data_IF_449264422744
#
_entry.id   IF_449264422744
#
_cell.length_a   1.000
_cell.length_b   1.000
_cell.length_c   1.000
_cell.angle_alpha   90.00
_cell.angle_beta   90.00
_cell.angle_gamma   90.00
#
_symmetry.space_group_name_H-M   'P 1'
#
loop_
_entity.id
_entity.type
_entity.pdbx_description
1 polymer ?
#
# COMPACT_ATOMS: atom_id res chain seq x y z
N UNK A 1 -9.34 10.07 -29.53
CA UNK A 1 -8.10 10.72 -28.93
C UNK A 1 -7.91 9.47 -27.83
N UNK A 2 -8.34 8.33 -28.42
CA UNK A 2 -7.61 7.15 -27.78
C UNK A 2 -6.56 6.63 -28.10
N UNK A 3 -6.07 7.07 -29.67
CA UNK A 3 -4.90 5.99 -30.43
C UNK A 3 -3.60 6.32 -30.29
N UNK A 4 -3.15 7.86 -29.04
CA UNK A 4 -1.58 8.06 -29.07
C UNK A 4 -1.05 7.54 -27.48
N UNK A 5 -2.08 6.62 -26.33
CA UNK A 5 -2.04 6.02 -25.78
C UNK A 5 -1.46 4.40 -25.97
N UNK A 6 -1.74 3.79 -26.88
CA UNK A 6 -1.18 2.81 -27.79
C UNK A 6 0.23 2.47 -27.84
N UNK A 7 0.80 3.65 -28.31
CA UNK A 7 2.12 3.21 -28.69
C UNK A 7 3.21 3.97 -27.71
N UNK A 8 2.82 4.48 -26.67
CA UNK A 8 3.72 4.82 -25.93
C UNK A 8 3.62 4.24 -24.50
N UNK A 9 2.27 2.98 -24.98
CA UNK A 9 2.17 1.98 -23.65
C UNK A 9 3.21 1.68 -22.45
N UNK A 10 3.80 1.14 -23.04
CA UNK A 10 5.94 0.69 -22.82
C UNK A 10 6.47 2.00 -22.15
N UNK A 11 6.76 2.84 -22.33
CA UNK A 11 7.35 3.58 -22.17
C UNK A 11 6.73 4.46 -20.51
N UNK A 12 5.38 5.04 -21.40
CA UNK A 12 4.45 5.30 -20.10
C UNK A 12 4.26 4.17 -18.80
N UNK A 13 4.19 3.15 -19.13
CA UNK A 13 4.14 2.18 -18.17
C UNK A 13 5.46 1.69 -17.60
N UNK A 14 6.74 2.04 -18.43
CA UNK A 14 8.33 2.15 -17.68
C UNK A 14 8.39 3.40 -16.46
N UNK A 15 8.10 4.53 -17.21
CA UNK A 15 8.13 5.45 -16.18
C UNK A 15 7.16 5.22 -14.99
N UNK A 16 6.10 5.09 -15.19
CA UNK A 16 4.95 4.79 -13.67
C UNK A 16 6.07 3.72 -13.06
N UNK A 17 6.42 2.75 -13.20
CA UNK A 17 7.09 1.87 -12.75
C UNK A 17 8.45 2.86 -12.36
N UNK A 18 9.34 3.23 -12.48
CA UNK A 18 10.02 4.03 -12.27
C UNK A 18 9.82 5.25 -11.40
N UNK A 19 8.64 5.97 -11.50
CA UNK A 19 8.47 6.79 -10.47
C UNK A 19 7.60 5.98 -9.27
N UNK A 20 6.92 4.89 -9.27
CA UNK A 20 6.57 3.67 -8.29
C UNK A 20 7.75 3.52 -7.61
N UNK A 21 8.68 2.99 -7.78
CA UNK A 21 10.05 2.48 -7.29
C UNK A 21 10.66 3.81 -6.47
N UNK A 22 10.95 4.95 -7.30
CA UNK A 22 11.21 6.32 -6.42
C UNK A 22 10.32 6.55 -5.36
N UNK A 23 8.82 6.47 -5.82
CA UNK A 23 7.78 6.84 -4.22
C UNK A 23 8.28 5.85 -3.16
N UNK A 24 7.89 4.35 -3.30
CA UNK A 24 8.56 3.55 -2.57
C UNK A 24 9.47 3.81 -2.02
N UNK A 25 10.44 4.21 -2.23
CA UNK A 25 11.83 4.52 -1.65
C UNK A 25 11.73 5.62 -0.67
N UNK A 26 10.78 6.86 -1.22
CA UNK A 26 10.12 7.27 -0.15
C UNK A 26 9.64 7.38 0.78
N UNK A 27 8.97 6.28 0.69
CA UNK A 27 8.32 5.13 1.86
C UNK A 27 9.23 5.02 3.13
N UNK A 28 10.16 5.00 2.82
CA UNK A 28 11.58 4.97 3.81
C UNK A 28 11.75 6.22 4.43
N UNK A 29 11.38 7.00 3.92
CA UNK A 29 12.16 8.71 4.39
C UNK A 29 11.77 8.84 5.65
N UNK A 30 12.49 9.40 6.24
CA UNK A 30 12.27 9.52 8.01
C UNK A 30 11.67 10.18 8.53
N UNK A 31 11.10 11.28 7.58
CA UNK A 31 9.73 11.94 7.66
C UNK A 31 8.44 10.99 7.67
N UNK A 32 7.51 11.51 8.39
CA UNK A 32 6.01 10.74 8.59
C UNK A 32 5.98 11.53 7.56
N UNK A 33 5.66 12.78 7.70
CA UNK A 33 5.01 13.85 6.65
C UNK A 33 5.24 13.36 5.34
N UNK A 34 6.70 12.96 4.68
CA UNK A 34 7.25 12.67 3.62
C UNK A 34 6.15 11.70 3.04
N UNK A 35 6.28 10.56 3.64
CA UNK A 35 5.62 9.28 3.48
C UNK A 35 4.16 9.19 3.49
N UNK A 36 3.61 10.18 4.21
CA UNK A 36 1.92 10.36 3.93
C UNK A 36 1.96 10.96 2.96
N UNK A 37 2.43 12.15 2.48
CA UNK A 37 2.25 12.73 1.06
C UNK A 37 2.33 11.86 -0.09
N UNK A 38 3.60 10.82 -0.08
CA UNK A 38 3.75 10.03 -0.72
C UNK A 38 2.12 9.11 -1.12
N UNK A 39 1.96 8.74 -0.10
CA UNK A 39 0.42 7.91 -0.19
C UNK A 39 -0.95 8.42 -0.63
N UNK A 40 -0.32 9.59 -0.52
CA UNK A 40 -1.98 10.59 -1.00
C UNK A 40 -1.64 10.45 -2.52
N UNK A 41 -0.37 10.62 -3.29
CA UNK A 41 0.08 11.04 -4.53
C UNK A 41 -0.37 9.52 -5.26
N UNK A 42 -0.14 8.53 -4.37
CA UNK A 42 -0.24 6.95 -4.55
C UNK A 42 -1.36 6.23 -4.39
N UNK A 43 -2.86 6.67 -3.80
CA UNK A 43 -3.94 7.34 -3.55
C UNK A 43 -4.44 7.16 -4.91
N UNK A 44 -4.58 8.79 -4.98
CA UNK A 44 -4.79 9.54 -6.11
C UNK A 44 -4.83 8.52 -7.27
N UNK A 45 -3.63 7.89 -8.19
CA UNK A 45 -3.59 6.97 -9.45
C UNK A 45 -4.11 5.60 -8.95
N UNK A 46 -4.26 5.70 -7.60
CA UNK A 46 -4.91 4.32 -7.19
C UNK A 46 -6.54 4.01 -7.25
N UNK A 47 -7.50 5.55 -7.72
CA UNK A 47 -8.63 4.97 -8.10
C UNK A 47 -8.60 4.43 -9.18
N UNK A 48 -8.45 4.02 -10.43
CA UNK A 48 -8.43 3.14 -10.99
C UNK A 48 -8.15 1.76 -10.61
N UNK A 49 -9.19 0.54 -10.27
CA UNK A 49 -8.88 -0.67 -9.80
C UNK A 49 -7.50 -1.69 -10.38
N UNK A 50 -7.05 -1.19 -12.06
CA UNK A 50 -5.73 -1.40 -12.27
C UNK A 50 -4.62 -1.44 -11.57
N UNK A 51 -4.28 -0.01 -11.41
CA UNK A 51 -3.49 0.46 -10.39
C UNK A 51 -3.54 0.54 -9.34
N UNK A 52 -4.69 -0.08 -8.82
CA UNK A 52 -5.10 -0.17 -7.43
C UNK A 52 -4.05 -1.43 -7.03
N UNK A 53 -4.42 -2.52 -7.73
CA UNK A 53 -4.10 -4.05 -7.46
C UNK A 53 -2.13 -4.04 -7.76
N UNK A 54 -1.86 -3.00 -8.42
CA UNK A 54 -0.37 -2.84 -8.82
C UNK A 54 -0.09 -2.53 -7.76
N UNK A 55 -0.44 -1.29 -6.92
CA UNK A 55 0.42 -0.93 -5.85
C UNK A 55 0.13 -1.25 -4.92
N UNK A 56 -0.80 -2.36 -4.36
CA UNK A 56 -0.50 -3.42 -3.22
C UNK A 56 0.37 -4.46 -3.27
N UNK A 57 0.60 -5.07 -4.76
CA UNK A 57 1.31 -6.22 -4.47
C UNK A 57 2.89 -5.34 -4.86
N UNK A 58 3.17 -4.46 -5.74
CA UNK A 58 4.20 -3.72 -5.26
C UNK A 58 4.76 -3.56 -3.94
N UNK A 59 3.53 -3.20 -2.91
CA UNK A 59 3.67 -2.69 -1.20
C UNK A 59 4.41 -3.89 -0.66
N UNK A 60 3.00 -5.15 -0.85
CA UNK A 60 3.81 -6.17 -0.28
C UNK A 60 4.95 -6.34 -1.07
N UNK A 61 5.50 -6.57 -2.26
CA UNK A 61 6.98 -7.10 -2.10
C UNK A 61 8.26 -5.71 -1.92
N UNK A 62 7.48 -5.14 -1.22
CA UNK A 62 8.94 -4.06 -0.79
C UNK A 62 8.91 -4.33 0.74
N UNK A 63 7.54 -4.98 1.28
CA UNK A 63 7.84 -5.13 2.67
C UNK A 63 8.61 -6.41 2.95
N UNK A 64 8.58 -7.37 1.98
CA UNK A 64 8.89 -8.74 1.83
C UNK A 64 10.76 -8.57 1.55
N UNK A 65 10.80 -7.17 1.04
CA UNK A 65 12.45 -6.88 0.40
C UNK A 65 12.94 -6.25 1.79
N UNK A 66 12.54 -5.50 2.39
CA UNK A 66 12.91 -4.77 3.69
C UNK A 66 11.88 -5.01 4.41
N UNK A 67 11.84 -6.23 5.45
CA UNK A 67 11.50 -6.00 6.50
C UNK A 67 11.36 -4.87 7.60
N UNK A 68 12.23 -4.70 7.71
CA UNK A 68 12.68 -3.09 8.27
C UNK A 68 11.62 -1.89 8.11
N UNK A 69 11.35 -2.05 6.99
CA UNK A 69 10.07 -1.08 6.48
C UNK A 69 8.88 -1.50 7.49
N UNK A 70 8.74 -2.66 7.13
CA UNK A 70 7.05 -3.32 7.59
C UNK A 70 7.13 -3.14 8.84
N UNK A 71 8.38 -3.11 9.74
CA UNK A 71 8.50 -3.27 11.40
C UNK A 71 8.02 -1.93 11.78
N UNK A 72 9.06 -0.76 10.93
CA UNK A 72 9.11 0.77 11.80
C UNK A 72 7.91 1.62 11.28
N UNK A 73 7.25 0.85 9.91
CA UNK A 73 6.21 1.74 8.99
C UNK A 73 5.09 1.36 8.72
N UNK A 74 5.01 -0.14 8.36
CA UNK A 74 3.65 -1.04 7.82
C UNK A 74 2.63 -0.33 8.23
N UNK A 75 2.44 -0.26 9.97
CA UNK A 75 1.23 0.00 10.72
C UNK A 75 0.68 1.57 9.91
N UNK A 76 1.44 2.59 9.86
CA UNK A 76 1.05 3.84 9.26
C UNK A 76 0.99 3.75 8.16
N UNK A 77 1.80 3.24 6.79
CA UNK A 77 1.40 2.70 5.52
C UNK A 77 -0.14 2.37 5.50
N UNK A 78 -0.45 1.33 5.84
CA UNK A 78 -1.47 0.09 5.84
C UNK A 78 -2.78 1.29 6.54
N UNK A 79 -2.23 1.85 7.87
CA UNK A 79 -3.68 2.10 8.24
C UNK A 79 -4.01 3.74 7.18
N UNK A 80 -3.15 4.51 6.52
CA UNK A 80 -3.36 5.46 5.87
C UNK A 80 -3.74 5.27 4.36
N UNK A 81 -3.78 4.19 4.06
CA UNK A 81 -4.20 3.25 3.05
C UNK A 81 -5.33 2.82 3.17
N UNK A 82 -6.04 2.54 4.03
CA UNK A 82 -7.23 2.45 4.76
C UNK A 82 -8.15 3.35 4.83
N UNK A 83 -7.28 4.87 5.19
CA UNK A 83 -8.66 6.01 4.71
C UNK A 83 -8.69 6.91 3.55
N UNK A 84 -7.67 6.53 2.65
CA UNK A 84 -7.43 7.05 1.29
C UNK A 84 -8.06 6.01 0.29
N UNK A 85 -8.13 4.49 0.73
CA UNK A 85 -8.85 3.86 -0.75
C UNK A 85 -9.83 2.85 -0.12
N UNK A 86 -10.43 3.02 0.97
CA UNK A 86 -11.36 2.10 1.68
C UNK A 86 -10.58 1.11 1.92
N UNK A 87 -10.92 0.80 3.77
CA UNK A 87 -10.44 0.12 4.03
C UNK A 87 -10.83 -1.80 3.67
N UNK A 88 -12.01 -1.79 3.33
CA UNK A 88 -12.74 -3.46 2.98
C UNK A 88 -11.98 -3.74 1.87
N UNK A 89 -11.29 -2.56 0.86
CA UNK A 89 -10.75 -2.98 -0.63
C UNK A 89 -9.42 -3.30 -0.52
N UNK A 90 -8.62 -2.75 0.66
CA UNK A 90 -7.78 -3.05 0.84
C UNK A 90 -7.13 -4.34 1.33
N UNK A 91 -7.85 -4.42 3.10
CA UNK A 91 -7.69 -5.95 3.41
C UNK A 91 -8.71 -6.85 2.68
N UNK A 92 -8.94 -6.89 1.70
CA UNK A 92 -9.48 -7.94 0.68
C UNK A 92 -8.43 -7.96 -0.43
N UNK A 93 -7.83 -7.27 -1.12
CA UNK A 93 -6.70 -7.04 -1.65
C UNK A 93 -5.56 -8.24 -1.55
N UNK A 94 -5.13 -7.59 0.43
CA UNK A 94 -4.25 -7.96 0.74
C UNK A 94 -3.97 -9.30 0.98
N UNK A 95 -5.12 -9.81 1.59
CA UNK A 95 -5.59 -11.04 1.52
C UNK A 95 -5.40 -11.90 0.70
N UNK A 96 -5.89 -11.55 -0.78
CA UNK A 96 -5.61 -12.34 -1.57
C UNK A 96 -4.46 -12.61 -2.08
N UNK A 97 -3.76 -11.42 -1.68
CA UNK A 97 -2.02 -11.85 -2.61
C UNK A 97 -1.51 -12.32 -1.54
N UNK A 98 -1.86 -12.11 -0.23
CA UNK A 98 -0.89 -13.03 1.50
C UNK A 98 -1.73 -14.73 1.16
N UNK A 99 -2.29 -14.73 0.66
CA UNK A 99 -3.06 -16.63 -0.24
C UNK A 99 -2.17 -17.26 -0.87
N UNK A 100 -1.34 -16.42 -1.60
CA UNK A 100 -0.22 -17.16 -2.76
C UNK A 100 1.30 -17.12 -2.40
N UNK A 101 0.87 -16.08 -0.98
CA UNK A 101 2.27 -15.83 -0.30
C UNK A 101 3.13 -17.26 0.18
N UNK A 102 4.11 -17.64 -0.55
CA UNK A 102 5.04 -19.17 0.24
C UNK A 102 6.01 -18.61 1.63
N UNK A 103 6.14 -17.34 1.54
CA UNK A 103 6.61 -16.90 3.28
C UNK A 103 6.04 -16.88 3.83
N UNK A 104 6.11 -18.20 5.36
CA UNK A 104 4.56 -17.86 6.03
C UNK A 104 5.28 -16.88 7.26
N UNK A 105 6.99 -17.09 7.51
CA UNK A 105 7.01 -16.11 8.62
C UNK A 105 6.63 -14.25 8.26
N UNK A 106 6.97 -14.37 7.17
CA UNK A 106 6.35 -12.58 6.41
C UNK A 106 4.68 -12.56 6.23
N UNK A 107 4.39 -13.60 6.13
CA UNK A 107 2.77 -13.50 5.53
C UNK A 107 2.27 -13.44 6.78
N UNK A 108 2.57 -13.76 8.68
CA UNK A 108 2.26 -13.61 10.33
C UNK A 108 2.45 -12.66 10.28
N UNK A 109 3.85 -11.83 10.33
CA UNK A 109 4.21 -10.57 10.50
C UNK A 109 2.73 -9.66 9.96
N UNK A 110 3.15 -9.66 8.80
CA UNK A 110 1.94 -8.79 7.49
C UNK A 110 0.18 -8.92 8.30
N UNK A 111 0.01 -10.20 8.20
CA UNK A 111 -1.05 -10.59 9.34
C UNK A 111 -1.23 -9.83 10.87
N UNK A 112 -0.22 -10.10 11.51
CA UNK A 112 -0.46 -9.20 12.87
C UNK A 112 -0.25 -7.54 13.03
N UNK A 113 0.44 -6.86 11.78
CA UNK A 113 0.14 -5.89 11.30
C UNK A 113 -0.86 -5.61 10.91
N UNK A 114 -1.63 -6.10 9.65
CA UNK A 114 -2.93 -5.65 9.64
C UNK A 114 -4.09 -5.83 10.53
N UNK A 115 -3.61 -7.01 11.64
CA UNK A 115 -4.84 -7.13 13.06
C UNK A 115 -4.79 -5.81 13.79
N UNK A 116 -3.59 -5.47 14.19
CA UNK A 116 -3.32 -4.48 14.99
C UNK A 116 -3.45 -3.05 14.45
N UNK A 117 -3.39 -2.79 13.12
CA UNK A 117 -4.46 -1.84 12.35
C UNK A 117 -5.60 -1.36 12.65
N UNK A 118 -6.25 -2.72 12.25
CA UNK A 118 -7.53 -2.74 12.76
C UNK A 118 -8.15 -2.43 13.73
N UNK A 119 -7.85 -3.43 15.08
CA UNK A 119 -7.86 -3.32 16.28
C UNK A 119 -8.01 -1.98 16.67
N UNK A 120 -6.49 -1.16 16.46
CA UNK A 120 -6.61 0.03 16.89
C UNK A 120 -7.63 1.12 16.31
N UNK A 121 -8.12 0.66 14.88
CA UNK A 121 -9.02 1.58 14.32
C UNK A 121 -10.18 1.22 15.25
N UNK A 122 -10.92 -0.02 15.58
CA UNK A 122 -11.85 -0.52 16.71
C UNK A 122 -11.73 0.39 17.94
N UNK A 123 -10.88 0.65 18.47
CA UNK A 123 -10.66 0.80 20.00
C UNK A 123 -10.82 2.57 19.72
N UNK A 124 -10.75 3.33 18.52
CA UNK A 124 -10.87 4.50 18.43
C UNK A 124 -11.92 4.71 17.85
N UNK A 125 -12.81 4.43 17.36
CA UNK A 125 -14.20 4.00 17.06
C UNK A 125 -14.84 4.21 18.32
N UNK A 126 -14.72 3.09 19.58
CA UNK A 126 -15.39 2.91 20.31
C UNK A 126 -15.20 4.04 21.61
N UNK A 127 -14.77 5.05 21.61
CA UNK A 127 -14.08 6.35 22.32
C UNK A 127 -15.10 7.46 21.79
N UNK A 128 -15.63 7.19 20.36
CA UNK A 128 -16.33 8.14 20.88
C UNK A 128 -18.29 8.07 20.41
N UNK A 129 -18.40 7.09 20.69
CA UNK A 129 -19.65 6.40 21.15
C UNK A 129 -20.50 5.90 22.53
N UNK A 130 -20.00 6.77 23.17
CA UNK A 130 -20.53 7.06 24.80
C UNK A 130 -21.13 8.98 24.73
#
# INVERSE_FOLDING_TARGET
MWTLLNGHRSEVLVFLNDVFDTLLRALSDPSDEVVLLVLEVHACIAEDPQHFRQLVVFLVHSFQHDHSLLEKRGALIIRRLCVLLNAERVYRELSTILEGESDLDFASVMVQVLLISYLSRDYHCSQYTE
#
